data_IF_148785690867
#
_entry.id   IF_148785690867
#
_cell.length_a   1.000
_cell.length_b   1.000
_cell.length_c   1.000
_cell.angle_alpha   90.00
_cell.angle_beta   90.00
_cell.angle_gamma   90.00
#
_symmetry.space_group_name_H-M   'P 1'
#
loop_
_entity.id
_entity.type
_entity.pdbx_description
1 polymer ?
#
# COMPACT_ATOMS: atom_id res chain seq x y z
N UNK A 1 -14.50 -6.59 -27.97
CA UNK A 1 -14.26 -6.12 -27.45
C UNK A 1 -13.53 -5.68 -26.49
N UNK A 2 -13.79 -5.64 -26.01
CA UNK A 2 -13.00 -5.18 -25.78
C UNK A 2 -12.35 -5.40 -24.71
N UNK A 3 -12.50 -5.43 -24.54
CA UNK A 3 -11.64 -5.46 -23.71
C UNK A 3 -10.95 -4.96 -23.26
N UNK A 4 -10.73 -5.23 -23.54
CA UNK A 4 -9.77 -4.64 -23.15
C UNK A 4 -9.99 -4.28 -21.40
N UNK A 5 -10.85 -4.66 -21.22
CA UNK A 5 -10.86 -4.24 -20.24
C UNK A 5 -9.58 -4.27 -19.23
N UNK A 6 -9.10 -4.00 -18.50
CA UNK A 6 -7.90 -3.72 -18.05
C UNK A 6 -7.87 -4.17 -16.07
N UNK A 7 -9.45 -3.50 -16.14
CA UNK A 7 -9.58 -3.41 -14.72
C UNK A 7 -9.71 -4.53 -13.96
N UNK A 8 -9.03 -4.91 -12.88
CA UNK A 8 -9.34 -6.30 -11.61
C UNK A 8 -9.11 -6.14 -10.79
N UNK A 9 -10.02 -6.70 -9.94
CA UNK A 9 -9.64 -6.78 -7.96
C UNK A 9 -8.97 -7.70 -7.42
N UNK A 10 -8.24 -7.31 -6.94
CA UNK A 10 -7.48 -8.44 -5.93
C UNK A 10 -8.45 -8.21 -4.43
N UNK A 11 -8.35 -9.55 -3.56
CA UNK A 11 -8.38 -9.51 -2.09
C UNK A 11 -7.15 -9.53 -1.87
N UNK A 12 -6.68 -8.98 -0.62
CA UNK A 12 -5.81 -8.93 0.33
C UNK A 12 -5.90 -10.04 1.23
N UNK A 13 -5.27 -10.35 1.99
CA UNK A 13 -4.70 -11.27 2.96
C UNK A 13 -5.90 -10.85 4.27
N UNK A 14 -6.44 -9.01 4.77
CA UNK A 14 -6.97 -8.90 5.59
C UNK A 14 -8.28 -8.78 5.30
N UNK A 15 -8.58 -9.42 4.17
CA UNK A 15 -9.91 -9.41 3.59
C UNK A 15 -9.99 -7.56 2.92
N UNK A 16 -9.14 -6.98 2.77
CA UNK A 16 -9.77 -5.69 1.86
C UNK A 16 -9.47 -5.71 0.24
N UNK A 17 -10.41 -5.36 -0.41
CA UNK A 17 -10.42 -5.36 -1.94
C UNK A 17 -9.97 -4.25 -2.50
N UNK A 18 -9.47 -4.85 -3.21
CA UNK A 18 -8.28 -3.98 -4.18
C UNK A 18 -8.29 -4.15 -5.74
N UNK A 19 -8.95 -2.69 -6.53
CA UNK A 19 -9.24 -2.58 -7.60
C UNK A 19 -8.21 -1.89 -8.40
N UNK A 20 -7.95 -1.86 -9.11
CA UNK A 20 -6.82 -1.42 -10.08
C UNK A 20 -7.11 -1.98 -11.62
N UNK A 21 -6.23 -1.09 -12.62
CA UNK A 21 -6.16 -1.48 -13.85
C UNK A 21 -5.11 -1.28 -14.41
N UNK A 22 -4.74 -2.40 -15.00
CA UNK A 22 -3.57 -2.59 -16.10
C UNK A 22 -3.60 -2.03 -17.45
N UNK A 23 -4.41 -0.94 -17.50
CA UNK A 23 -4.43 -0.24 -18.77
C UNK A 23 -2.87 0.06 -19.68
N UNK A 24 -2.66 -0.50 -20.46
CA UNK A 24 -1.74 0.28 -21.18
C UNK A 24 -1.81 1.21 -21.49
N UNK A 25 -2.32 2.22 -22.07
CA UNK A 25 -2.97 3.11 -22.67
C UNK A 25 -2.25 4.33 -21.86
N UNK A 26 -1.70 4.86 -21.81
CA UNK A 26 -0.81 5.61 -20.78
C UNK A 26 -2.00 6.50 -20.46
N UNK A 27 -1.31 6.38 -19.41
CA UNK A 27 -2.13 7.08 -18.41
C UNK A 27 -1.43 8.41 -18.38
N UNK A 28 -2.67 9.46 -18.25
CA UNK A 28 -1.54 10.29 -18.06
C UNK A 28 -2.22 10.75 -16.47
N UNK A 29 -1.04 10.33 -15.79
CA UNK A 29 -1.27 10.43 -14.36
C UNK A 29 -0.03 11.78 -14.44
N UNK A 30 -0.32 13.05 -13.68
CA UNK A 30 0.31 13.58 -13.40
C UNK A 30 1.35 13.20 -12.81
N UNK A 31 2.41 13.92 -12.79
CA UNK A 31 3.75 13.03 -12.55
C UNK A 31 3.76 13.61 -11.25
N UNK A 32 3.30 14.57 -10.42
CA UNK A 32 3.52 15.32 -8.88
C UNK A 32 2.62 14.25 -8.31
N UNK A 33 1.63 14.05 -8.94
CA UNK A 33 0.72 12.89 -8.39
C UNK A 33 1.34 12.08 -8.37
N UNK A 34 2.14 11.19 -8.83
CA UNK A 34 2.76 9.69 -9.32
C UNK A 34 4.02 9.96 -8.01
N UNK A 35 4.58 11.19 -7.75
CA UNK A 35 5.79 11.09 -7.23
C UNK A 35 5.65 11.44 -5.69
N UNK A 36 4.09 11.90 -5.56
CA UNK A 36 3.58 11.60 -4.01
C UNK A 36 3.33 10.04 -4.16
N UNK A 37 2.79 9.63 -4.52
CA UNK A 37 1.93 8.39 -4.21
C UNK A 37 3.62 7.65 -3.85
N UNK A 38 4.26 7.64 -4.77
CA UNK A 38 5.90 6.89 -4.43
C UNK A 38 6.33 7.39 -3.02
N UNK A 39 6.52 8.93 -2.88
CA UNK A 39 6.84 9.16 -1.61
C UNK A 39 6.32 8.39 -0.76
N UNK A 40 4.69 8.31 -0.57
CA UNK A 40 4.28 7.88 0.47
C UNK A 40 4.53 6.41 0.90
N UNK A 41 4.75 5.58 -0.48
CA UNK A 41 5.28 4.36 -0.43
C UNK A 41 6.40 3.78 0.25
N UNK A 42 7.08 4.99 -0.47
CA UNK A 42 8.90 4.45 0.61
C UNK A 42 8.45 4.86 1.94
N UNK A 43 7.82 5.88 2.33
CA UNK A 43 7.53 5.76 3.81
C UNK A 43 6.67 5.07 4.60
N UNK A 44 6.09 3.78 3.75
CA UNK A 44 5.07 3.13 4.49
C UNK A 44 5.88 1.99 4.47
N UNK A 45 6.80 1.80 3.28
CA UNK A 45 7.60 0.81 3.54
C UNK A 45 9.13 0.58 4.54
N UNK A 46 9.41 1.44 4.42
CA UNK A 46 10.71 2.34 5.51
C UNK A 46 10.10 1.88 7.35
N UNK A 47 8.83 1.99 7.50
CA UNK A 47 8.15 1.91 8.89
C UNK A 47 7.52 0.49 8.64
N UNK A 48 7.11 -0.12 7.70
CA UNK A 48 7.10 -1.72 7.79
C UNK A 48 8.25 -2.06 8.13
N UNK A 49 9.64 -1.90 7.55
CA UNK A 49 10.59 -2.56 7.99
C UNK A 49 10.77 -1.95 9.69
N UNK A 50 10.69 -0.95 9.93
CA UNK A 50 10.96 -0.83 11.47
C UNK A 50 10.11 -1.60 12.02
N UNK A 51 8.95 -2.13 11.89
CA UNK A 51 8.04 -2.42 12.66
C UNK A 51 8.40 -4.26 12.75
N UNK A 52 8.97 -4.35 11.17
CA UNK A 52 9.33 -6.13 11.33
C UNK A 52 10.71 -6.69 12.56
N UNK A 53 11.18 -4.98 12.81
CA UNK A 53 12.87 -5.23 13.69
C UNK A 53 11.99 -5.06 15.05
N UNK A 54 10.73 -4.20 15.24
CA UNK A 54 10.00 -4.70 16.44
C UNK A 54 10.23 -5.50 17.07
N UNK A 55 9.24 -6.42 16.45
CA UNK A 55 8.81 -7.96 16.16
C UNK A 55 10.00 -8.81 16.49
N UNK A 56 10.96 -8.45 15.55
CA UNK A 56 12.24 -9.63 15.51
C UNK A 56 13.13 -9.16 17.03
N UNK A 57 13.01 -8.09 17.63
CA UNK A 57 13.27 -7.80 18.79
C UNK A 57 12.15 -8.42 20.07
N UNK A 58 11.68 -8.49 19.92
CA UNK A 58 10.44 -9.33 20.81
C UNK A 58 9.19 -8.06 21.47
N UNK A 59 9.09 -6.58 21.01
CA UNK A 59 8.73 -6.15 21.08
C UNK A 59 7.28 -6.59 22.12
N UNK A 60 6.61 -5.45 22.42
CA UNK A 60 5.12 -6.33 23.19
C UNK A 60 4.02 -5.80 21.69
N UNK A 61 3.36 -6.78 21.66
CA UNK A 61 1.91 -6.99 20.59
C UNK A 61 1.22 -5.74 20.32
N UNK A 62 1.00 -5.12 21.18
CA UNK A 62 0.33 -4.04 21.73
C UNK A 62 1.13 -3.17 20.51
N UNK A 63 2.11 -2.95 20.90
CA UNK A 63 2.99 -1.38 19.89
C UNK A 63 2.95 -2.31 19.00
N UNK A 64 3.17 -3.42 18.35
CA UNK A 64 3.41 -3.46 17.19
C UNK A 64 2.02 -3.20 16.61
N UNK A 65 0.93 -3.72 16.76
CA UNK A 65 -0.44 -3.25 16.33
C UNK A 65 -0.15 -1.97 16.26
N UNK A 66 -0.66 -1.20 16.98
CA UNK A 66 -0.32 0.20 17.41
C UNK A 66 0.13 0.74 15.80
N UNK A 67 1.27 0.26 15.38
CA UNK A 67 2.27 0.81 14.77
C UNK A 67 2.04 0.27 13.11
N UNK A 68 1.55 -0.74 12.82
CA UNK A 68 0.75 -1.48 11.79
C UNK A 68 -1.28 -0.08 11.55
N UNK A 69 -1.48 -0.10 12.49
CA UNK A 69 -2.70 0.38 12.53
C UNK A 69 -2.31 1.98 11.74
N UNK A 70 -1.15 2.44 11.83
CA UNK A 70 -0.41 3.82 11.12
C UNK A 70 -0.12 3.74 10.34
N UNK A 71 0.45 2.19 10.01
CA UNK A 71 0.85 2.47 8.50
C UNK A 71 -0.38 2.25 7.67
N UNK A 72 -1.50 1.31 8.16
CA UNK A 72 -2.35 1.24 6.92
C UNK A 72 -3.15 2.76 6.88
N UNK A 73 -3.00 3.77 7.93
CA UNK A 73 -4.05 4.46 7.76
C UNK A 73 -3.14 5.90 6.92
N UNK A 74 -1.97 5.50 7.17
CA UNK A 74 -1.07 6.08 6.23
C UNK A 74 -1.15 5.65 4.73
N UNK A 75 -1.46 4.51 4.19
CA UNK A 75 -1.51 4.12 2.86
C UNK A 75 -3.19 4.06 2.50
N UNK A 76 -3.82 4.50 3.49
CA UNK A 76 -5.68 4.83 3.40
C UNK A 76 -5.71 6.69 3.07
N UNK A 77 -5.08 7.04 3.01
CA UNK A 77 -5.37 8.56 3.17
C UNK A 77 -4.54 9.06 2.23
#
# INVERSE_FOLDING_TARGET
>A
MAEEQKTHTHVLEDGTVVEHSHGEHGHHHSHAHTKAVLNRMSRAIGHMESIKRMIEDGRDCAEVLIQLSAVKSAINN
#
